data_IF_750292702057
#
_entry.id   IF_750292702057
#
_cell.length_a   1.000
_cell.length_b   1.000
_cell.length_c   1.000
_cell.angle_alpha   90.00
_cell.angle_beta   90.00
_cell.angle_gamma   90.00
#
_symmetry.space_group_name_H-M   'P 1'
#
loop_
_entity.id
_entity.type
_entity.pdbx_description
1 polymer ?
#
# COMPACT_ATOMS: atom_id res chain seq x y z
N UNK A 1 -34.37 3.11 29.99
CA UNK A 1 -34.82 2.73 28.37
C UNK A 1 -34.39 3.75 27.28
N UNK A 2 -33.98 5.03 28.05
CA UNK A 2 -33.22 5.77 26.25
C UNK A 2 -31.96 5.46 26.37
N UNK A 3 -31.34 4.18 27.13
CA UNK A 3 -29.92 3.86 26.56
C UNK A 3 -29.91 2.74 25.78
N UNK A 4 -31.01 2.14 25.65
CA UNK A 4 -31.20 1.17 24.94
C UNK A 4 -31.44 1.70 23.47
N UNK A 5 -32.61 2.42 23.44
CA UNK A 5 -32.48 3.03 22.41
C UNK A 5 -31.59 3.74 21.41
N UNK A 6 -30.56 4.73 22.09
CA UNK A 6 -29.38 4.78 21.44
C UNK A 6 -28.35 3.64 21.02
N UNK A 7 -28.41 2.84 22.14
CA UNK A 7 -27.61 1.67 21.62
C UNK A 7 -27.98 0.93 20.35
N UNK A 8 -29.27 0.80 20.35
CA UNK A 8 -29.96 0.81 18.65
C UNK A 8 -29.56 1.01 17.44
N UNK A 9 -29.93 2.78 17.45
CA UNK A 9 -29.17 3.34 16.55
C UNK A 9 -27.93 3.35 16.42
N UNK A 10 -27.07 3.45 17.37
CA UNK A 10 -25.83 3.57 17.20
C UNK A 10 -25.32 2.04 16.54
N UNK A 11 -26.17 0.97 16.81
CA UNK A 11 -25.98 -0.24 15.98
C UNK A 11 -26.07 -0.26 14.68
N UNK A 12 -27.59 0.37 14.35
CA UNK A 12 -28.41 0.35 12.78
C UNK A 12 -26.90 1.40 12.29
N UNK A 13 -26.64 2.35 12.65
CA UNK A 13 -25.76 3.09 11.91
C UNK A 13 -24.25 2.32 11.65
N UNK A 14 -23.89 1.44 12.29
CA UNK A 14 -22.84 0.74 12.46
C UNK A 14 -22.88 -0.63 11.15
N UNK A 15 -24.34 -1.17 10.98
CA UNK A 15 -24.70 -2.22 10.09
C UNK A 15 -24.51 -1.36 8.65
N UNK A 16 -25.22 -0.25 8.86
CA UNK A 16 -25.03 0.81 7.71
C UNK A 16 -23.79 1.18 7.02
N UNK A 17 -23.11 1.55 7.91
CA UNK A 17 -21.42 1.78 7.34
C UNK A 17 -20.41 0.38 6.81
N UNK A 18 -21.31 -0.38 7.59
CA UNK A 18 -20.01 -1.69 7.34
C UNK A 18 -20.84 -2.08 5.84
N UNK A 19 -22.38 -1.96 5.43
CA UNK A 19 -22.92 -2.57 4.76
C UNK A 19 -22.38 -1.40 3.19
N UNK A 20 -22.44 -0.25 3.09
CA UNK A 20 -22.08 0.06 1.96
C UNK A 20 -20.15 0.07 1.51
N UNK A 21 -19.24 -0.92 3.34
CA UNK A 21 -17.97 -1.25 2.71
C UNK A 21 -18.06 -2.22 2.07
N UNK A 22 -19.12 -3.53 2.24
CA UNK A 22 -19.19 -4.44 1.55
C UNK A 22 -19.58 -4.31 -0.42
N UNK A 23 -20.35 -3.28 0.01
CA UNK A 23 -20.93 -3.37 -1.62
C UNK A 23 -19.51 -2.00 -2.29
N UNK A 24 -18.73 -1.60 -1.56
CA UNK A 24 -17.32 -1.10 -2.21
C UNK A 24 -16.20 -2.03 -2.41
N UNK A 25 -15.97 -3.19 -1.51
CA UNK A 25 -15.67 -4.06 -1.57
C UNK A 25 -15.75 -4.90 -3.11
N UNK A 26 -17.48 -4.89 -3.22
CA UNK A 26 -17.59 -6.18 -3.97
C UNK A 26 -17.21 -5.35 -5.37
N UNK A 27 -17.64 -3.99 -5.88
CA UNK A 27 -17.06 -3.34 -7.18
C UNK A 27 -16.25 -3.57 -6.91
N UNK A 28 -14.96 -3.13 -6.02
CA UNK A 28 -13.14 -3.54 -6.34
C UNK A 28 -13.32 -4.94 -6.85
N UNK A 29 -14.16 -6.10 -6.13
CA UNK A 29 -14.16 -7.26 -6.52
C UNK A 29 -14.09 -7.68 -8.42
N UNK A 30 -15.52 -7.36 -9.00
CA UNK A 30 -15.41 -6.98 -10.07
C UNK A 30 -14.54 -6.44 -10.55
N UNK A 31 -14.14 -5.54 -10.57
CA UNK A 31 -12.68 -4.64 -11.20
C UNK A 31 -11.86 -5.58 -11.47
N UNK A 32 -11.52 -6.12 -10.35
CA UNK A 32 -10.34 -6.69 -10.46
C UNK A 32 -9.92 -8.33 -11.36
N UNK A 33 -11.95 -9.15 -11.27
CA UNK A 33 -12.14 -9.98 -12.00
C UNK A 33 -11.93 -9.77 -13.52
N UNK A 34 -12.14 -8.26 -13.60
CA UNK A 34 -12.26 -8.27 -15.08
C UNK A 34 -11.06 -7.57 -15.75
N UNK A 35 -10.17 -6.98 -14.78
CA UNK A 35 -8.36 -6.73 -15.24
C UNK A 35 -7.62 -8.65 -15.15
N UNK A 36 -8.12 -9.32 -13.99
CA UNK A 36 -7.14 -10.81 -14.64
C UNK A 36 -8.01 -10.97 -15.86
N UNK A 37 -9.20 -10.99 -16.54
CA UNK A 37 -9.75 -11.73 -17.42
C UNK A 37 -8.90 -11.23 -18.73
N UNK A 38 -8.86 -9.59 -18.57
CA UNK A 38 -7.77 -9.03 -19.78
C UNK A 38 -6.16 -9.54 -20.01
N UNK A 39 -6.18 -9.30 -18.80
CA UNK A 39 -4.17 -9.65 -18.59
C UNK A 39 -4.10 -11.60 -18.99
N UNK A 40 -5.53 -12.16 -18.90
CA UNK A 40 -5.34 -13.50 -19.60
C UNK A 40 -5.26 -13.73 -20.54
N UNK A 41 -6.12 -12.73 -21.12
CA UNK A 41 -6.20 -12.73 -22.98
C UNK A 41 -5.34 -12.11 -23.80
N UNK A 42 -4.57 -11.28 -22.55
CA UNK A 42 -2.97 -10.48 -23.60
C UNK A 42 -1.76 -11.76 -23.78
N UNK A 43 -1.83 -12.57 -22.89
CA UNK A 43 -0.74 -13.83 -22.74
C UNK A 43 -0.89 -14.67 -23.77
N UNK A 44 -2.05 -15.06 -24.31
CA UNK A 44 -2.60 -15.85 -25.22
C UNK A 44 -2.31 -15.42 -26.67
N UNK A 45 -2.50 -14.19 -26.97
CA UNK A 45 -2.29 -13.04 -28.21
C UNK A 45 -0.84 -12.73 -28.57
N UNK A 46 -0.15 -13.07 -27.63
CA UNK A 46 1.58 -12.70 -27.56
C UNK A 46 1.83 -13.41 -28.05
N UNK A 47 1.29 -14.79 -28.35
CA UNK A 47 1.93 -15.94 -29.21
C UNK A 47 2.34 -16.23 -30.05
N UNK A 48 1.77 -15.26 -31.58
CA UNK A 48 1.76 -15.13 -32.45
C UNK A 48 1.65 -13.85 -32.93
N UNK A 49 2.79 -13.57 -34.18
CA UNK A 49 3.17 -13.05 -35.04
C UNK A 49 4.04 -11.49 -34.32
N UNK A 50 5.45 -12.00 -34.90
CA UNK A 50 6.20 -10.56 -35.21
C UNK A 50 5.44 -10.01 -36.63
N UNK A 51 5.26 -9.19 -36.29
CA UNK A 51 5.98 -7.95 -37.48
C UNK A 51 4.78 -6.73 -37.22
N UNK A 52 5.59 -5.29 -36.86
CA UNK A 52 5.39 -4.13 -37.22
C UNK A 52 4.27 -3.19 -37.69
N UNK A 53 4.63 -2.37 -36.78
CA UNK A 53 3.57 -0.82 -37.41
C UNK A 53 2.33 -0.03 -36.32
N UNK A 54 2.64 0.73 -35.36
CA UNK A 54 2.41 2.25 -35.40
C UNK A 54 0.46 1.86 -35.40
N UNK A 55 -0.04 2.41 -34.86
CA UNK A 55 -1.36 3.37 -34.48
C UNK A 55 -1.58 4.25 -33.15
N UNK A 56 -1.72 5.05 -33.05
CA UNK A 56 -1.71 6.10 -31.95
C UNK A 56 -3.39 5.72 -31.23
N UNK A 57 -3.39 5.97 -29.76
CA UNK A 57 -4.50 6.77 -28.81
C UNK A 57 -5.53 6.23 -29.20
N UNK A 58 -5.78 5.07 -27.68
CA UNK A 58 -6.80 5.63 -26.95
C UNK A 58 -6.90 5.29 -25.29
N UNK A 59 -6.72 6.05 -24.69
CA UNK A 59 -6.68 6.21 -23.36
C UNK A 59 -8.16 5.53 -22.99
N UNK A 60 -7.87 4.70 -22.47
CA UNK A 60 -8.99 4.23 -20.91
C UNK A 60 -8.53 4.38 -19.77
N UNK A 61 -9.42 4.75 -19.15
CA UNK A 61 -9.40 5.50 -17.93
C UNK A 61 -9.35 4.68 -16.17
N UNK A 62 -9.14 3.07 -17.06
CA UNK A 62 -8.32 2.43 -16.14
C UNK A 62 -6.39 2.38 -15.44
N UNK A 63 -6.11 3.11 -16.59
CA UNK A 63 -4.75 3.56 -16.53
C UNK A 63 -4.11 4.64 -15.90
N UNK A 64 -5.24 4.98 -15.02
CA UNK A 64 -5.08 7.13 -14.86
C UNK A 64 -4.48 6.78 -13.44
N UNK A 65 -4.71 5.12 -12.82
CA UNK A 65 -4.39 5.21 -11.25
C UNK A 65 -2.49 4.59 -11.50
N UNK A 66 -2.26 4.09 -12.27
CA UNK A 66 -0.79 3.75 -12.93
C UNK A 66 0.22 4.78 -13.09
N UNK A 67 -0.13 5.92 -13.25
CA UNK A 67 0.81 7.15 -13.30
C UNK A 67 1.28 7.78 -12.42
N UNK A 68 0.75 7.35 -11.37
CA UNK A 68 1.68 7.93 -10.18
C UNK A 68 2.47 7.54 -9.26
N UNK A 69 3.56 6.56 -9.48
CA UNK A 69 4.20 5.77 -9.00
C UNK A 69 5.51 6.34 -8.76
N UNK A 70 5.82 5.85 -6.65
CA UNK A 70 7.28 7.11 -6.90
C UNK A 70 8.32 6.17 -7.21
N UNK A 71 8.97 6.22 -7.74
CA UNK A 71 10.25 5.09 -7.47
C UNK A 71 11.10 5.28 -6.60
N UNK A 72 11.30 3.91 -6.07
CA UNK A 72 12.52 3.67 -4.76
C UNK A 72 13.47 3.50 -5.87
N UNK A 73 14.53 4.38 -5.34
CA UNK A 73 15.78 4.05 -5.91
C UNK A 73 16.55 3.44 -4.59
N UNK A 74 17.97 2.73 -4.82
CA UNK A 74 19.02 2.54 -3.99
C UNK A 74 19.59 3.96 -4.24
N UNK A 75 20.55 4.08 -2.97
CA UNK A 75 21.09 5.19 -3.06
C UNK A 75 22.56 5.42 -3.73
N UNK A 76 23.37 4.03 -3.82
CA UNK A 76 24.79 4.38 -4.77
C UNK A 76 24.16 3.64 -5.84
N UNK A 77 23.88 3.26 -6.82
CA UNK A 77 23.97 2.55 -8.06
C UNK A 77 22.69 3.17 -9.26
N UNK A 78 21.65 4.39 -8.18
CA UNK A 78 19.99 4.39 -8.68
C UNK A 78 19.62 3.29 -9.52
N UNK A 79 19.32 1.96 -9.07
CA UNK A 79 18.76 0.93 -9.48
C UNK A 79 17.79 1.31 -8.41
N UNK A 80 15.94 0.91 -9.28
CA UNK A 80 14.96 1.29 -8.56
C UNK A 80 14.27 -0.08 -7.86
N UNK A 81 14.41 -0.11 -6.73
CA UNK A 81 14.01 -1.31 -5.60
C UNK A 81 12.84 -1.77 -5.36
N UNK A 82 12.21 -0.39 -5.65
CA UNK A 82 10.52 -0.65 -5.25
C UNK A 82 9.74 0.30 -5.44
N UNK A 83 8.22 0.41 -5.70
CA UNK A 83 7.34 1.43 -6.37
C UNK A 83 6.56 2.10 -5.33
N UNK A 84 6.68 3.30 -4.76
CA UNK A 84 5.20 3.55 -4.26
C UNK A 84 4.01 4.16 -4.93
N UNK A 85 2.98 3.35 -3.95
CA UNK A 85 1.93 3.96 -5.06
C UNK A 85 1.09 4.59 -3.89
N UNK A 86 0.30 5.81 -3.96
CA UNK A 86 -0.11 6.82 -2.45
C UNK A 86 -1.61 7.00 -3.49
N UNK A 87 -2.32 6.69 -2.47
CA UNK A 87 -4.21 6.95 -2.54
C UNK A 87 -4.36 8.10 -1.62
N UNK A 88 -5.85 8.48 -1.52
CA UNK A 88 -6.30 9.31 -0.53
C UNK A 88 -6.18 8.53 1.28
N UNK A 89 -6.04 6.99 1.28
CA UNK A 89 -6.20 6.38 2.48
C UNK A 89 -4.83 5.10 2.70
N UNK A 90 -4.42 5.16 1.69
CA UNK A 90 -2.98 4.43 1.69
C UNK A 90 -1.83 4.48 0.78
N UNK A 91 -0.23 4.56 1.56
CA UNK A 91 0.83 4.50 0.71
C UNK A 91 1.21 2.60 0.12
N UNK A 92 1.19 2.04 -1.06
CA UNK A 92 1.58 0.68 -0.81
C UNK A 92 3.04 0.90 -1.32
N UNK A 93 3.87 0.31 -0.75
CA UNK A 93 5.35 0.46 -1.59
C UNK A 93 5.46 -1.27 -1.49
N UNK A 94 5.74 -1.38 -3.51
CA UNK A 94 5.93 -2.65 -3.91
C UNK A 94 7.49 -2.91 -3.96
N UNK A 95 8.19 -4.00 -3.51
CA UNK A 95 9.27 -4.35 -4.25
C UNK A 95 9.27 -4.67 -5.49
N UNK A 96 10.28 -4.55 -6.35
CA UNK A 96 10.93 -5.04 -7.67
C UNK A 96 11.12 -6.77 -7.14
N UNK A 97 10.55 -7.32 -8.16
CA UNK A 97 10.24 -8.73 -8.79
C UNK A 97 11.96 -9.76 -8.29
N UNK A 98 12.94 -9.20 -8.72
CA UNK A 98 14.11 -9.43 -8.61
C UNK A 98 15.09 -9.29 -6.88
N UNK A 99 14.06 -8.55 -6.37
CA UNK A 99 14.67 -8.25 -4.64
C UNK A 99 13.71 -9.13 -3.97
N UNK A 100 14.84 -9.94 -3.32
CA UNK A 100 14.92 -10.87 -2.06
C UNK A 100 15.33 -10.31 -0.91
N UNK A 101 14.52 -9.85 0.32
CA UNK A 101 14.81 -9.72 1.40
C UNK A 101 13.49 -9.60 2.43
N UNK A 102 14.36 -10.53 3.44
CA UNK A 102 13.43 -10.96 4.74
C UNK A 102 13.27 -10.12 5.56
N UNK A 103 11.73 -10.37 5.85
CA UNK A 103 11.81 -9.23 6.70
C UNK A 103 12.22 -9.05 8.22
N UNK A 104 12.87 -10.08 8.44
CA UNK A 104 13.82 -10.06 9.56
C UNK A 104 15.27 -9.46 9.83
N UNK A 105 15.36 -9.12 8.29
CA UNK A 105 16.86 -8.13 8.08
C UNK A 105 16.91 -6.97 8.84
N UNK A 106 17.87 -6.62 9.81
CA UNK A 106 17.75 -5.12 10.42
C UNK A 106 18.34 -4.00 9.00
N UNK A 107 17.39 -3.36 9.00
CA UNK A 107 17.31 -2.26 10.43
C UNK A 107 15.27 -2.38 9.96
N UNK A 108 14.84 -3.16 9.35
CA UNK A 108 13.49 -2.89 9.09
C UNK A 108 12.68 -2.88 10.29
N UNK A 109 12.59 -3.70 10.98
CA UNK A 109 11.51 -3.63 12.33
C UNK A 109 11.87 -2.38 13.43
N UNK A 110 13.03 -3.10 13.43
CA UNK A 110 13.67 -1.28 14.41
C UNK A 110 13.70 -0.01 14.36
N UNK A 111 14.22 0.04 13.06
CA UNK A 111 13.59 1.13 12.82
C UNK A 111 12.59 1.94 11.62
N UNK A 112 12.29 0.91 10.64
CA UNK A 112 11.06 1.73 10.19
C UNK A 112 9.81 1.13 10.81
N UNK A 113 9.34 0.26 11.46
CA UNK A 113 8.38 -0.31 11.98
C UNK A 113 8.36 0.34 13.35
N UNK A 114 9.03 -0.18 14.30
CA UNK A 114 9.09 0.21 15.60
C UNK A 114 9.58 1.61 15.91
N UNK A 115 10.33 2.34 15.21
CA UNK A 115 10.49 4.05 15.19
C UNK A 115 10.20 4.85 14.47
N UNK A 116 9.93 4.54 13.63
CA UNK A 116 8.98 5.48 12.13
C UNK A 116 7.26 5.60 12.37
N UNK A 117 6.99 4.38 12.21
CA UNK A 117 5.82 3.92 12.30
C UNK A 117 5.16 4.55 13.40
N UNK A 118 6.06 3.46 14.39
CA UNK A 118 5.69 3.28 16.22
C UNK A 118 5.08 4.89 16.36
N UNK A 119 6.30 5.72 16.09
CA UNK A 119 6.24 7.02 16.74
C UNK A 119 4.83 8.17 15.96
N UNK A 120 4.95 7.86 14.56
CA UNK A 120 3.11 8.42 14.23
C UNK A 120 1.84 7.44 15.11
N UNK A 121 2.10 6.20 14.98
CA UNK A 121 0.94 5.57 15.91
C UNK A 121 1.22 6.36 17.40
N UNK A 122 2.10 6.55 18.04
CA UNK A 122 2.03 7.22 19.15
C UNK A 122 0.91 8.65 19.08
N UNK A 123 1.88 9.54 17.95
CA UNK A 123 0.82 10.52 17.96
C UNK A 123 -0.37 10.60 18.20
N UNK A 124 -0.79 9.64 16.76
CA UNK A 124 -1.93 9.28 16.20
C UNK A 124 -2.93 9.30 17.69
N UNK A 125 -2.45 8.16 18.82
CA UNK A 125 -3.47 7.70 20.03
C UNK A 125 -3.40 9.08 20.84
N UNK A 126 -2.17 9.72 21.21
CA UNK A 126 -2.68 11.15 21.73
C UNK A 126 -4.01 11.69 21.17
N UNK A 127 -3.75 12.01 20.03
CA UNK A 127 -5.54 12.74 19.12
C UNK A 127 -6.01 12.27 19.44
N UNK A 128 -6.72 10.64 19.63
CA UNK A 128 -7.54 10.22 19.83
C UNK A 128 -7.63 10.44 21.44
N UNK A 129 -7.20 10.37 22.08
CA UNK A 129 -7.10 10.41 23.88
C UNK A 129 -7.56 12.47 24.00
N UNK A 130 -7.09 13.18 23.10
CA UNK A 130 -7.92 14.39 23.28
C UNK A 130 -8.94 14.66 22.05
N UNK A 131 -9.81 13.59 21.57
CA UNK A 131 -10.45 13.91 20.84
C UNK A 131 -10.61 13.92 19.52
N UNK A 132 -9.56 14.17 18.93
CA UNK A 132 -9.44 14.93 17.39
C UNK A 132 -9.65 14.13 16.41
N UNK A 133 -9.35 12.94 16.54
CA UNK A 133 -9.42 11.35 15.81
C UNK A 133 -10.20 10.55 16.54
N UNK A 134 -11.04 9.63 15.67
CA UNK A 134 -11.47 8.40 15.90
C UNK A 134 -10.15 7.54 16.05
N UNK A 135 -10.49 6.71 16.60
CA UNK A 135 -9.81 5.14 17.00
C UNK A 135 -8.95 4.52 15.72
N UNK A 136 -10.42 4.18 14.80
CA UNK A 136 -10.33 3.59 13.14
C UNK A 136 -9.32 4.45 11.95
N UNK A 137 -8.93 5.73 12.77
CA UNK A 137 -7.94 6.59 11.96
C UNK A 137 -6.77 6.80 12.17
N UNK A 138 -6.08 5.58 13.12
CA UNK A 138 -4.96 5.46 13.52
C UNK A 138 -4.10 4.50 12.59
N UNK A 139 -3.24 5.42 11.87
CA UNK A 139 -2.06 4.75 11.32
C UNK A 139 -1.78 2.97 11.68
N UNK A 140 -1.82 2.54 10.61
CA UNK A 140 -1.13 1.37 10.63
C UNK A 140 -0.77 0.88 8.94
N UNK A 141 -0.32 -0.02 9.64
CA UNK A 141 0.65 -1.49 8.54
C UNK A 141 0.15 -2.59 7.91
N UNK A 142 0.35 -3.24 6.98
CA UNK A 142 0.19 -4.48 6.79
C UNK A 142 1.42 -4.82 5.70
N UNK A 143 2.28 -5.74 5.70
CA UNK A 143 3.58 -6.81 4.92
C UNK A 143 2.94 -7.83 4.34
N UNK A 144 2.35 -7.87 3.24
CA UNK A 144 2.30 -8.80 2.29
C UNK A 144 3.92 -9.50 2.40
N UNK A 145 3.86 -10.59 2.56
CA UNK A 145 5.38 -11.73 2.31
C UNK A 145 5.09 -12.67 1.35
N UNK A 146 5.85 -13.36 0.34
CA UNK A 146 6.47 -14.80 -0.59
C UNK A 146 6.98 -15.42 0.77
N UNK A 147 6.67 -16.56 1.48
CA UNK A 147 7.67 -16.91 2.01
C UNK A 147 7.80 -16.01 3.54
N UNK A 148 9.55 -15.64 3.13
CA UNK A 148 9.85 -15.20 4.48
C UNK A 148 10.22 -13.58 3.78
N UNK A 149 9.72 -13.32 2.54
CA UNK A 149 10.59 -12.22 1.98
C UNK A 149 9.51 -10.91 1.74
N UNK A 150 9.76 -9.97 1.72
CA UNK A 150 8.55 -8.53 1.83
C UNK A 150 8.42 -8.29 0.39
N UNK A 151 7.12 -8.58 0.17
CA UNK A 151 6.80 -8.34 -1.54
C UNK A 151 5.73 -6.86 -1.44
N UNK A 152 5.30 -6.27 -0.96
CA UNK A 152 4.25 -5.03 -0.39
C UNK A 152 4.65 -4.60 0.96
N UNK A 153 4.56 -3.38 1.52
CA UNK A 153 3.90 -3.07 2.40
C UNK A 153 3.13 -1.82 1.87
N UNK A 154 1.90 -2.30 3.03
CA UNK A 154 0.83 -1.56 2.90
C UNK A 154 0.22 -0.72 4.04
N UNK A 155 0.54 0.83 4.33
CA UNK A 155 0.59 1.99 5.66
C UNK A 155 -0.88 2.27 4.75
N UNK A 156 -1.47 2.33 6.06
CA UNK A 156 -3.12 3.27 5.71
C UNK A 156 -3.21 4.41 6.84
N UNK A 157 -4.14 4.75 6.95
CA UNK A 157 -4.43 5.90 7.52
C UNK A 157 -3.21 7.44 7.90
N UNK A 158 -2.59 7.08 6.60
CA UNK A 158 -1.03 8.24 7.07
C UNK A 158 -1.47 9.75 7.30
N UNK A 159 -3.27 10.13 6.69
CA UNK A 159 -3.74 11.27 7.07
C UNK A 159 -2.69 12.71 6.52
N UNK A 160 -1.89 12.83 6.37
CA UNK A 160 -0.92 14.19 6.26
C UNK A 160 0.07 13.88 5.34
N UNK A 161 0.04 14.62 3.94
CA UNK A 161 1.12 14.78 2.88
C UNK A 161 2.37 14.18 3.75
N UNK A 162 2.94 15.31 4.11
CA UNK A 162 3.98 15.22 4.96
C UNK A 162 4.65 14.05 5.01
N UNK A 163 3.51 12.81 5.91
CA UNK A 163 3.96 11.99 6.70
C UNK A 163 4.22 11.05 5.22
N UNK A 164 3.80 11.04 4.01
CA UNK A 164 3.73 10.23 3.17
C UNK A 164 5.40 10.22 2.48
N UNK A 165 5.71 11.76 2.22
CA UNK A 165 7.26 11.71 2.29
C UNK A 165 8.62 11.36 3.24
N UNK A 166 8.00 11.11 4.08
CA UNK A 166 8.85 10.69 5.34
C UNK A 166 8.46 9.20 5.29
N UNK A 167 7.66 8.29 5.02
CA UNK A 167 7.45 7.14 5.17
C UNK A 167 7.91 6.47 4.01
N UNK A 168 7.76 7.11 2.56
CA UNK A 168 8.99 6.69 1.49
C UNK A 168 10.34 6.89 1.47
N UNK A 169 10.76 7.91 2.54
CA UNK A 169 12.11 8.03 2.01
C UNK A 169 12.83 7.51 3.42
N UNK A 170 11.88 6.80 4.52
CA UNK A 170 12.48 6.43 5.37
C UNK A 170 12.30 4.85 5.29
N UNK A 171 11.26 3.94 4.14
CA UNK A 171 11.02 3.13 4.09
C UNK A 171 12.36 2.36 2.39
N UNK A 172 12.52 3.47 1.25
CA UNK A 172 13.52 3.52 0.60
C UNK A 172 14.98 3.31 1.69
N UNK A 173 15.06 4.40 2.60
CA UNK A 173 16.45 4.24 3.07
C UNK A 173 16.70 2.49 4.20
N UNK A 174 15.52 2.10 4.18
CA UNK A 174 15.49 0.94 5.35
C UNK A 174 15.64 -0.17 4.52
N UNK A 175 15.45 -0.28 3.31
CA UNK A 175 15.59 -1.22 2.35
C UNK A 175 16.50 -1.40 1.48
N UNK A 176 17.54 -0.21 1.25
CA UNK A 176 18.95 -0.17 0.68
C UNK A 176 19.43 -0.74 2.05
N UNK A 177 19.49 -0.21 3.39
CA UNK A 177 20.61 -0.51 4.53
C UNK A 177 20.45 -2.08 4.46
N UNK A 178 19.24 -2.71 4.33
CA UNK A 178 19.22 -4.29 4.06
C UNK A 178 19.72 -5.27 2.90
N UNK A 179 19.75 -4.46 1.92
CA UNK A 179 20.75 -4.70 0.72
C UNK A 179 21.68 -4.80 0.89
N UNK A 180 22.50 -4.11 1.87
CA UNK A 180 23.76 -3.79 1.83
C UNK A 180 24.14 -4.73 2.97
N UNK A 181 23.54 -5.16 4.18
CA UNK A 181 23.79 -6.32 4.55
C UNK A 181 23.38 -7.42 4.48
N UNK A 182 22.56 -8.03 3.82
CA UNK A 182 22.63 -9.38 2.99
C UNK A 182 23.84 -9.42 2.00
N UNK A 183 24.53 -8.30 1.83
CA UNK A 183 25.85 -8.32 0.65
C UNK A 183 27.03 -8.70 1.35
N UNK A 184 26.98 -8.46 2.87
CA UNK A 184 27.75 -8.19 3.55
C UNK A 184 27.92 -9.93 4.74
N UNK A 185 27.22 -10.27 4.45
CA UNK A 185 26.98 -11.66 5.23
C UNK A 185 26.95 -13.21 4.34
#
# INVERSE_FOLDING_TARGET
MKDVVTLKENLIKRIDMHQKSIENLEKNLVILDLVLKESSFTKASQLRTTKKDEIQNKVNDGEKRIKNSIPIKRGNDGKIIAKAYVTAEQVSIVLDDEIEINVDTPPFKSFFLDRIIGEMKKKDYAEVDNGKIQKESIIDYIINKNGTDIREIIIKNYRQKERVNELINTAGWSLTRMLENIKKG
#
